data_IF_176444900342
#
_entry.id   IF_176444900342
#
_cell.length_a   1.000
_cell.length_b   1.000
_cell.length_c   1.000
_cell.angle_alpha   90.00
_cell.angle_beta   90.00
_cell.angle_gamma   90.00
#
_symmetry.space_group_name_H-M   'P 1'
#
loop_
_entity.id
_entity.type
_entity.pdbx_description
1 polymer ?
#
# COMPACT_ATOMS: atom_id res chain seq x y z
N UNK A 1 -12.07 14.86 -13.65
CA UNK A 1 -11.54 14.61 -15.20
C UNK A 1 -13.77 14.01 -15.18
N UNK A 2 -14.54 14.46 -15.87
CA UNK A 2 -15.34 13.54 -16.38
C UNK A 2 -15.45 12.55 -17.19
N UNK A 3 -16.53 11.09 -16.92
CA UNK A 3 -16.23 10.19 -17.75
C UNK A 3 -17.50 10.56 -18.66
N UNK A 4 -17.34 10.05 -19.22
CA UNK A 4 -18.37 10.10 -20.41
C UNK A 4 -19.65 9.09 -19.93
N UNK A 5 -20.82 9.11 -20.60
CA UNK A 5 -22.02 8.85 -20.46
C UNK A 5 -21.91 7.10 -20.61
N UNK A 6 -21.43 6.99 -21.47
CA UNK A 6 -21.35 5.21 -21.73
C UNK A 6 -20.29 4.58 -20.91
N UNK A 7 -19.00 4.82 -20.82
CA UNK A 7 -18.31 4.57 -19.26
C UNK A 7 -18.99 4.38 -18.09
N UNK A 8 -19.78 5.69 -18.00
CA UNK A 8 -20.89 5.86 -16.62
C UNK A 8 -21.74 4.36 -16.50
N UNK A 9 -22.46 4.17 -17.59
CA UNK A 9 -23.13 3.43 -17.52
C UNK A 9 -22.71 2.06 -17.30
N UNK A 10 -21.28 1.82 -18.32
CA UNK A 10 -21.16 0.67 -17.90
C UNK A 10 -20.62 0.06 -16.76
N UNK A 11 -19.87 0.76 -15.95
CA UNK A 11 -19.46 1.08 -14.67
C UNK A 11 -20.56 0.55 -13.87
N UNK A 12 -22.12 1.46 -13.73
CA UNK A 12 -23.23 0.91 -12.98
C UNK A 12 -23.16 -0.39 -13.59
N UNK A 13 -23.50 -0.94 -14.79
CA UNK A 13 -24.17 -2.41 -14.81
C UNK A 13 -22.76 -3.22 -14.15
N UNK A 14 -21.81 -3.30 -14.26
CA UNK A 14 -20.69 -3.92 -13.61
C UNK A 14 -20.59 -4.28 -12.08
N UNK A 15 -21.09 -2.68 -11.66
CA UNK A 15 -20.88 -2.73 -10.22
C UNK A 15 -22.34 -3.32 -9.64
N UNK A 16 -23.25 -3.07 -10.41
CA UNK A 16 -24.51 -3.82 -10.24
C UNK A 16 -24.70 -5.84 -9.87
N UNK A 17 -23.89 -6.27 -10.85
CA UNK A 17 -23.28 -7.37 -11.12
C UNK A 17 -22.25 -8.29 -9.69
N UNK A 18 -21.31 -6.99 -9.39
CA UNK A 18 -20.68 -7.24 -7.93
C UNK A 18 -20.82 -6.82 -6.59
N UNK A 19 -22.17 -6.09 -6.71
CA UNK A 19 -22.42 -5.64 -5.39
C UNK A 19 -21.97 -4.72 -4.96
N UNK A 20 -21.40 -3.87 -5.39
CA UNK A 20 -20.62 -2.63 -5.28
C UNK A 20 -20.71 -1.47 -5.50
N UNK A 21 -20.54 -0.43 -4.88
CA UNK A 21 -20.90 1.04 -5.93
C UNK A 21 -19.84 1.35 -6.85
N UNK A 22 -20.22 1.59 -7.93
CA UNK A 22 -19.75 2.25 -9.42
C UNK A 22 -18.14 2.87 -8.82
N UNK A 23 -17.83 3.69 -8.12
CA UNK A 23 -17.10 4.39 -7.42
C UNK A 23 -16.27 3.59 -6.63
N UNK A 24 -16.69 2.46 -6.38
CA UNK A 24 -15.41 1.51 -5.72
C UNK A 24 -15.07 0.06 -6.95
N UNK A 25 -15.94 0.07 -7.69
CA UNK A 25 -15.61 -0.68 -8.49
C UNK A 25 -14.61 -0.13 -9.61
N UNK A 26 -14.45 1.60 -9.48
CA UNK A 26 -14.05 1.68 -10.92
C UNK A 26 -12.63 2.00 -9.83
N UNK A 27 -12.46 2.40 -8.65
CA UNK A 27 -11.16 2.60 -7.55
C UNK A 27 -10.33 1.26 -7.74
N UNK A 28 -10.74 0.06 -7.80
CA UNK A 28 -9.74 -0.92 -7.20
C UNK A 28 -9.54 -1.40 -8.69
N UNK A 29 -10.47 -1.12 -9.63
CA UNK A 29 -9.82 -1.35 -11.21
C UNK A 29 -8.49 -0.54 -11.40
N UNK A 30 -8.88 0.51 -11.12
CA UNK A 30 -7.78 1.33 -11.60
C UNK A 30 -6.46 1.27 -10.30
N UNK A 31 -6.56 0.81 -9.20
CA UNK A 31 -5.78 0.42 -8.31
C UNK A 31 -4.87 -1.06 -8.73
N UNK A 32 -5.41 -1.61 -8.72
CA UNK A 32 -5.09 -3.00 -9.84
C UNK A 32 -4.16 -2.97 -11.38
N UNK A 33 -4.37 -1.74 -11.92
CA UNK A 33 -4.19 -1.45 -13.01
C UNK A 33 -3.05 -0.77 -12.74
N UNK A 34 -2.73 0.72 -11.91
CA UNK A 34 -1.72 1.31 -11.70
C UNK A 34 -0.67 0.27 -10.67
N UNK A 35 -1.01 -0.70 -10.01
CA UNK A 35 0.29 -1.73 -9.41
C UNK A 35 0.73 -2.59 -10.47
N UNK A 36 -0.20 -2.86 -12.18
CA UNK A 36 0.40 -4.08 -12.69
C UNK A 36 1.01 -2.76 -13.63
N UNK A 37 1.38 -1.76 -13.78
CA UNK A 37 2.18 -0.58 -14.71
C UNK A 37 3.13 -0.09 -13.76
N UNK A 38 3.46 -0.32 -12.72
CA UNK A 38 3.84 -0.27 -11.42
C UNK A 38 4.34 1.91 -11.01
N UNK A 39 2.80 1.86 -12.16
CA UNK A 39 2.97 3.93 -11.36
C UNK A 39 1.99 3.81 -9.60
N UNK A 40 1.89 2.42 -9.03
CA UNK A 40 0.81 2.37 -7.98
C UNK A 40 1.89 2.31 -6.87
N UNK A 41 2.16 3.48 -6.23
CA UNK A 41 2.70 3.28 -4.78
C UNK A 41 1.94 3.78 -4.02
N UNK A 42 0.73 3.02 -3.72
CA UNK A 42 -0.04 3.07 -2.63
C UNK A 42 0.22 3.10 -1.10
N UNK A 43 0.23 3.72 -0.41
CA UNK A 43 0.63 3.49 1.18
C UNK A 43 0.12 2.06 0.97
N UNK A 44 1.51 1.36 1.74
CA UNK A 44 1.41 -0.06 2.20
C UNK A 44 0.11 -0.53 2.79
N UNK A 45 -0.70 -1.07 2.14
CA UNK A 45 -1.86 -1.51 2.71
C UNK A 45 -1.55 -2.10 3.49
N UNK A 46 -1.82 -2.42 5.14
CA UNK A 46 -1.42 -2.86 6.21
C UNK A 46 -1.44 -4.57 6.08
N UNK A 47 -0.40 -5.08 5.67
CA UNK A 47 -0.21 -6.22 5.16
C UNK A 47 0.01 -7.35 6.36
N UNK A 48 -1.47 -7.83 6.73
CA UNK A 48 -1.40 -8.83 7.76
C UNK A 48 -0.48 -10.18 7.36
N UNK A 49 0.32 -10.01 8.73
CA UNK A 49 1.39 -10.82 8.86
C UNK A 49 1.03 -12.07 9.51
N UNK A 50 1.26 -13.41 9.42
CA UNK A 50 0.90 -14.24 10.11
C UNK A 50 2.21 -14.37 11.06
N UNK A 51 1.87 -15.06 12.18
CA UNK A 51 3.06 -14.93 13.00
C UNK A 51 4.49 -15.94 12.43
N UNK A 52 3.75 -16.46 12.12
CA UNK A 52 5.26 -17.38 11.02
C UNK A 52 6.44 -16.41 10.59
N UNK A 53 5.46 -15.15 9.20
CA UNK A 53 6.27 -14.26 8.45
C UNK A 53 6.60 -12.83 9.77
N UNK A 54 6.20 -12.85 10.46
CA UNK A 54 6.61 -11.78 11.58
C UNK A 54 7.99 -12.55 12.21
N UNK A 55 7.96 -13.45 12.77
CA UNK A 55 9.30 -13.79 13.33
C UNK A 55 10.21 -14.37 12.40
N UNK A 56 9.84 -14.90 10.83
CA UNK A 56 10.83 -14.96 9.58
C UNK A 56 11.54 -13.38 9.30
N UNK A 57 10.56 -12.39 8.92
CA UNK A 57 11.19 -11.20 9.21
C UNK A 57 12.36 -10.38 10.11
N UNK A 58 12.16 -11.14 11.75
CA UNK A 58 12.39 -10.89 13.16
C UNK A 58 14.26 -11.45 12.15
N UNK A 59 14.01 -12.59 12.24
CA UNK A 59 15.27 -13.24 11.89
C UNK A 59 16.05 -12.88 10.80
N UNK A 60 15.44 -12.28 9.60
CA UNK A 60 16.38 -11.16 8.49
C UNK A 60 17.06 -10.64 8.86
N UNK A 61 16.22 -9.34 10.00
CA UNK A 61 16.78 -8.30 10.70
C UNK A 61 17.63 -8.15 11.27
N UNK A 62 17.72 -9.41 12.38
CA UNK A 62 18.94 -9.60 13.36
C UNK A 62 19.97 -9.62 13.01
N UNK A 63 19.95 -11.08 11.66
CA UNK A 63 20.87 -11.15 10.43
C UNK A 63 21.73 -10.32 10.06
N UNK A 64 21.34 -8.97 9.79
CA UNK A 64 21.92 -7.98 8.86
C UNK A 64 23.15 -7.16 10.02
N UNK A 65 24.15 -6.47 9.36
CA UNK A 65 25.37 -5.42 9.93
C UNK A 65 24.51 -4.65 10.84
N UNK A 66 24.80 -4.33 12.26
CA UNK A 66 24.33 -2.93 12.64
C UNK A 66 25.24 -2.01 11.49
N UNK A 67 24.78 -0.50 10.98
CA UNK A 67 24.89 -0.04 10.10
C UNK A 67 25.02 1.42 10.95
N UNK A 68 24.27 1.51 12.24
CA UNK A 68 24.37 2.81 12.99
C UNK A 68 24.56 2.11 14.50
N UNK A 69 26.15 3.02 14.65
CA UNK A 69 26.63 1.98 16.57
C UNK A 69 25.75 2.65 16.92
N UNK A 70 25.54 4.28 16.79
CA UNK A 70 24.62 5.16 18.00
C UNK A 70 23.61 4.70 18.54
N UNK A 71 23.03 5.21 19.85
CA UNK A 71 22.12 4.34 20.50
C UNK A 71 21.08 5.31 20.16
N UNK A 72 19.46 5.10 19.91
CA UNK A 72 18.51 5.26 20.20
C UNK A 72 18.53 6.98 20.19
N UNK A 73 19.17 7.34 21.56
CA UNK A 73 19.01 8.16 22.46
C UNK A 73 19.37 10.01 21.25
N UNK A 74 21.12 9.02 20.82
CA UNK A 74 21.81 10.05 19.92
C UNK A 74 21.46 10.13 18.70
N UNK A 75 20.38 9.00 18.32
CA UNK A 75 20.30 9.45 16.51
C UNK A 75 18.62 10.09 16.99
N UNK A 76 18.39 10.51 17.92
CA UNK A 76 17.03 11.60 17.94
C UNK A 76 17.34 12.49 18.94
N UNK A 77 18.48 12.45 19.63
CA UNK A 77 18.83 13.90 19.50
C UNK A 77 19.35 15.09 18.51
N UNK A 78 19.80 14.49 17.30
CA UNK A 78 20.85 14.83 16.12
C UNK A 78 19.40 14.95 14.94
N UNK A 79 18.33 14.50 15.35
CA UNK A 79 16.94 14.38 14.52
C UNK A 79 15.80 15.69 14.89
N UNK A 80 16.20 16.56 15.97
CA UNK A 80 15.75 17.57 16.52
C UNK A 80 16.47 18.93 16.86
N UNK A 81 17.95 18.95 16.59
CA UNK A 81 19.19 19.55 16.07
C UNK A 81 18.11 20.44 14.83
N UNK A 82 17.84 22.00 15.30
CA UNK A 82 17.52 22.68 14.47
C UNK A 82 18.11 23.33 12.99
#
# INVERSE_FOLDING_TARGET
MQLTHDTEQLARKVAACVGLRPEQLIRAALEREAKALGVYHGQPGKQRMTVEQMIALGKKVTALPLLDPRSPKEIMDELNEP
#
